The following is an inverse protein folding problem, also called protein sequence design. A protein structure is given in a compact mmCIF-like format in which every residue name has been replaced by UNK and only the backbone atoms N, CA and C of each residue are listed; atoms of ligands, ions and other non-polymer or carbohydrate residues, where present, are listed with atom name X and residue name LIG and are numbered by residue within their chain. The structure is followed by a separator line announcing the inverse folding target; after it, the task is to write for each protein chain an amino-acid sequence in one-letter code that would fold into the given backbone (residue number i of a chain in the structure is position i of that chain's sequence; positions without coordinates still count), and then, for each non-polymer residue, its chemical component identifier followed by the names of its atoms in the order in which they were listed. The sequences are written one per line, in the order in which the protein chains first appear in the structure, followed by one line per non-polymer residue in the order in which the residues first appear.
data_IF_305802669415
#
_entry.id   IF_305802669415
#
_cell.length_a   1.000
_cell.length_b   1.000
_cell.length_c   1.000
_cell.angle_alpha   90.00
_cell.angle_beta   90.00
_cell.angle_gamma   90.00
#
_symmetry.space_group_name_H-M   'P 1'
#
loop_
_entity.id
_entity.type
_entity.pdbx_description
1 polymer ?
#
# COMPACT_ATOMS: atom_id res chain seq x y z
N UNK A 1 6.79 16.17 -14.80
CA UNK A 1 6.92 15.46 -16.21
C UNK A 1 6.20 16.08 -17.37
N UNK A 2 6.16 15.63 -18.42
CA UNK A 2 5.38 16.04 -19.78
C UNK A 2 4.10 15.80 -19.02
N UNK A 3 3.25 16.29 -19.46
CA UNK A 3 1.00 16.06 -19.57
C UNK A 3 1.08 15.32 -20.23
N UNK A 4 0.64 14.18 -19.98
CA UNK A 4 -0.24 12.39 -20.98
C UNK A 4 1.05 11.86 -21.13
N UNK A 5 2.43 11.77 -20.91
CA UNK A 5 3.35 11.76 -21.59
C UNK A 5 3.67 9.97 -21.23
N UNK A 6 3.10 9.43 -19.68
CA UNK A 6 3.39 8.45 -19.35
C UNK A 6 2.29 7.22 -19.69
N UNK A 7 2.61 6.07 -19.82
CA UNK A 7 1.37 4.61 -19.88
C UNK A 7 1.32 4.30 -18.13
N UNK A 8 2.42 4.03 -17.77
CA UNK A 8 2.58 3.59 -16.25
C UNK A 8 3.37 3.98 -15.65
N UNK A 9 2.73 4.46 -14.13
CA UNK A 9 3.82 4.74 -13.01
C UNK A 9 3.59 3.82 -12.20
N UNK A 10 4.54 3.44 -11.51
CA UNK A 10 4.56 2.08 -10.67
C UNK A 10 5.74 2.86 -9.61
N UNK A 11 5.38 2.44 -8.16
CA UNK A 11 6.02 2.55 -6.78
C UNK A 11 5.37 1.53 -6.26
N UNK A 12 6.72 1.00 -5.52
CA UNK A 12 6.82 -0.46 -5.09
C UNK A 12 7.61 -0.18 -3.41
N UNK A 13 7.10 -0.34 -2.14
CA UNK A 13 8.00 -0.01 -0.71
C UNK A 13 8.81 1.33 -1.03
N UNK A 14 8.02 2.36 -1.97
CA UNK A 14 8.29 3.16 -1.23
C UNK A 14 7.54 4.67 -0.83
N UNK A 15 6.72 4.66 -1.22
CA UNK A 15 5.29 5.57 -0.55
C UNK A 15 4.80 5.22 0.54
N UNK A 16 5.22 3.62 1.18
CA UNK A 16 4.80 3.35 1.96
C UNK A 16 5.00 4.09 3.37
N UNK A 17 6.16 4.86 3.44
CA UNK A 17 6.41 5.57 4.33
C UNK A 17 6.33 7.42 4.70
N UNK A 18 5.65 7.52 3.26
CA UNK A 18 5.09 8.93 2.80
C UNK A 18 3.38 9.31 3.74
N UNK A 19 3.56 10.42 4.50
CA UNK A 19 2.08 11.27 4.65
C UNK A 19 1.04 11.45 3.86
N UNK A 20 -0.04 11.50 4.55
CA UNK A 20 -0.87 12.33 3.56
C UNK A 20 -0.53 13.40 2.37
N UNK A 21 -0.24 14.32 2.73
CA UNK A 21 0.21 15.45 2.11
C UNK A 21 1.21 15.23 0.99
N UNK A 22 1.94 14.42 1.27
CA UNK A 22 2.79 13.93 0.18
C UNK A 22 2.10 13.04 -0.44
N UNK A 23 1.67 12.07 -0.61
CA UNK A 23 0.87 10.90 -1.29
C UNK A 23 -0.51 12.00 -2.18
N UNK A 24 -0.83 12.92 -1.57
CA UNK A 24 -1.59 14.10 -2.01
C UNK A 24 -1.16 14.60 -3.51
N UNK A 25 -0.11 15.38 -3.36
CA UNK A 25 1.02 15.98 -4.27
C UNK A 25 1.69 14.71 -5.39
N UNK A 26 1.81 13.51 -4.57
CA UNK A 26 2.03 12.74 -5.63
C UNK A 26 0.49 11.94 -6.79
N UNK A 27 -0.68 11.93 -6.09
CA UNK A 27 -1.59 11.78 -6.97
C UNK A 27 -2.20 13.09 -7.98
N UNK A 28 -2.05 14.18 -7.19
CA UNK A 28 -2.08 15.06 -8.60
C UNK A 28 -0.86 14.69 -9.85
N UNK A 29 0.11 14.75 -9.47
CA UNK A 29 1.26 14.58 -10.33
C UNK A 29 0.99 13.55 -11.63
N UNK A 30 0.34 12.51 -10.53
CA UNK A 30 0.27 11.19 -11.27
C UNK A 30 -0.98 11.48 -12.40
N UNK A 31 -2.15 12.28 -12.22
CA UNK A 31 -3.34 12.63 -12.57
C UNK A 31 -2.75 13.97 -13.84
N UNK A 32 -1.98 14.29 -13.53
CA UNK A 32 -1.13 15.16 -15.10
C UNK A 32 -0.28 14.33 -16.16
N UNK A 33 0.63 13.35 -15.69
CA UNK A 33 1.22 12.82 -16.74
C UNK A 33 0.95 11.81 -16.50
N UNK A 34 -0.27 11.06 -16.54
CA UNK A 34 -0.78 9.65 -16.72
C UNK A 34 -1.64 9.67 -18.53
N UNK A 35 -1.49 9.54 -19.32
CA UNK A 35 -2.12 9.01 -20.47
C UNK A 35 -3.75 8.80 -20.09
N UNK A 36 -4.59 9.37 -21.11
CA UNK A 36 -6.36 8.84 -21.25
C UNK A 36 -6.21 7.46 -20.41
N UNK A 37 -5.67 6.65 -21.33
CA UNK A 37 -5.85 4.94 -20.82
C UNK A 37 -3.90 4.29 -20.40
N UNK A 38 -4.02 5.27 -19.28
CA UNK A 38 -2.65 5.17 -18.59
C UNK A 38 -2.70 4.32 -17.36
N UNK A 39 -2.39 3.85 -16.32
CA UNK A 39 -2.69 3.19 -15.26
C UNK A 39 -1.14 3.74 -14.49
N UNK A 40 -1.73 3.67 -12.75
CA UNK A 40 -0.81 3.53 -11.82
C UNK A 40 -0.58 2.72 -10.98
N UNK A 41 0.39 2.00 -10.46
CA UNK A 41 0.40 0.99 -9.52
C UNK A 41 0.95 1.94 -8.13
N UNK A 42 0.48 1.80 -6.82
CA UNK A 42 0.60 1.75 -5.57
C UNK A 42 0.92 1.65 -4.57
N UNK A 43 1.76 1.40 -4.15
CA UNK A 43 1.98 0.27 -3.08
C UNK A 43 2.26 1.57 -1.62
N UNK A 44 1.49 1.54 -1.18
CA UNK A 44 1.58 2.87 0.29
C UNK A 44 0.70 2.05 1.77
N UNK A 45 1.49 2.95 2.51
CA UNK A 45 0.61 2.50 3.77
C UNK A 45 -0.91 2.64 3.69
N UNK A 46 -1.18 1.68 4.97
CA UNK A 46 -2.90 1.39 5.28
C UNK A 46 -3.21 1.36 6.82
N UNK A 47 -2.02 1.89 7.78
CA UNK A 47 -2.00 1.82 8.86
C UNK A 47 -3.47 3.11 9.64
N UNK A 48 -3.78 3.73 8.98
CA UNK A 48 -4.62 5.01 8.93
C UNK A 48 -6.08 4.34 9.32
N UNK A 49 -6.58 2.92 9.30
CA UNK A 49 -7.64 2.23 8.71
C UNK A 49 -7.25 1.74 10.13
N UNK A 50 -6.52 1.64 10.97
CA UNK A 50 -6.38 1.03 12.47
C UNK A 50 -6.31 1.91 13.12
N UNK A 51 -6.33 3.56 13.29
CA UNK A 51 -6.13 3.94 14.40
C UNK A 51 -6.89 3.89 15.44
N UNK A 52 -7.81 3.92 15.70
CA UNK A 52 -8.54 3.88 16.26
C UNK A 52 -8.28 2.52 17.39
N UNK A 53 -7.98 1.01 16.94
CA UNK A 53 -7.58 0.02 17.71
C UNK A 53 -5.60 0.53 18.20
N UNK A 54 -5.05 0.92 17.29
CA UNK A 54 -3.67 1.14 18.12
C UNK A 54 -3.25 2.01 19.05
N UNK A 55 -4.45 3.12 18.75
CA UNK A 55 -4.70 3.85 20.18
C UNK A 55 -5.03 3.09 21.19
N UNK A 56 -6.35 2.44 21.02
CA UNK A 56 -6.58 1.55 22.33
C UNK A 56 -5.44 0.84 22.78
N UNK A 57 -4.81 -0.15 22.19
CA UNK A 57 -3.81 -0.91 22.53
C UNK A 57 -2.76 -0.01 23.22
N UNK A 58 -2.70 1.15 22.68
CA UNK A 58 -1.19 2.31 23.47
C UNK A 58 -1.74 2.85 24.60
N UNK A 59 -2.98 2.87 24.61
CA UNK A 59 -3.78 3.27 25.77
C UNK A 59 -3.63 2.22 27.15
N UNK A 60 -3.55 0.73 27.01
CA UNK A 60 -3.22 -0.15 27.91
C UNK A 60 -1.69 -0.10 28.25
N UNK A 61 -1.41 -0.09 29.42
CA UNK A 61 0.34 -0.33 29.69
C UNK A 61 0.52 -1.89 29.79
N UNK A 62 1.69 -1.99 29.22
CA UNK A 62 2.47 -2.84 28.94
C UNK A 62 1.48 -4.15 27.92
N UNK A 63 0.47 -3.47 26.99
CA UNK A 63 -0.36 -4.35 26.45
C UNK A 63 0.60 -4.47 25.21
N UNK A 64 1.37 -3.48 24.05
CA UNK A 64 2.21 -3.50 23.40
C UNK A 64 2.80 -4.70 23.44
N UNK A 65 4.06 -4.75 24.62
CA UNK A 65 4.45 -5.68 25.01
C UNK A 65 4.52 -7.16 24.87
N UNK A 66 3.21 -7.66 25.41
CA UNK A 66 2.46 -9.05 25.71
C UNK A 66 2.17 -9.41 23.87
N UNK A 67 1.52 -8.49 23.33
CA UNK A 67 1.29 -8.81 22.10
C UNK A 67 2.16 -9.10 21.19
N UNK A 68 3.53 -8.45 21.62
CA UNK A 68 4.64 -8.52 21.17
C UNK A 68 5.24 -10.05 20.84
N UNK A 69 5.41 -10.65 22.63
CA UNK A 69 5.68 -11.37 23.02
C UNK A 69 4.95 -13.05 22.27
N UNK A 70 3.41 -12.33 22.64
CA UNK A 70 2.87 -13.35 21.43
C UNK A 70 2.92 -13.78 20.03
N UNK A 71 3.95 -12.75 19.87
CA UNK A 71 4.08 -12.35 18.18
C UNK A 71 3.04 -12.15 17.65
N UNK A 72 2.08 -11.27 17.71
CA UNK A 72 0.67 -10.64 17.53
C UNK A 72 1.17 -9.45 17.03
N UNK A 73 2.32 -8.94 17.32
CA UNK A 73 2.47 -6.90 17.02
C UNK A 73 3.78 -7.03 16.42
N UNK A 74 4.02 -6.17 15.94
CA UNK A 74 5.66 -5.71 15.26
C UNK A 74 6.01 -4.32 15.66
N UNK A 75 6.66 -4.05 16.47
CA UNK A 75 6.31 -2.21 17.32
C UNK A 75 6.66 -1.55 15.71
N UNK A 76 7.57 -1.48 15.12
CA UNK A 76 7.43 -0.49 13.96
C UNK A 76 7.00 -0.45 12.89
N UNK A 77 5.65 -1.34 13.09
CA UNK A 77 4.53 -1.42 11.76
C UNK A 77 5.49 -0.65 10.66
N UNK A 78 6.56 -1.44 10.09
CA UNK A 78 7.78 -1.15 9.48
C UNK A 78 7.93 -0.31 8.71
N UNK A 79 7.71 1.35 9.78
CA UNK A 79 7.93 2.52 9.29
C UNK A 79 6.92 2.67 8.96
N UNK A 80 5.50 2.24 8.44
CA UNK A 80 4.65 2.54 7.73
C UNK A 80 3.79 4.33 7.84
N UNK A 81 3.58 5.22 7.53
CA UNK A 81 3.19 5.92 7.72
C UNK A 81 1.43 6.03 8.16
N UNK A 82 1.61 6.67 9.76
CA UNK A 82 -0.12 6.31 10.39
C UNK A 82 -1.05 6.96 9.65
N UNK A 83 -1.17 7.96 8.72
CA UNK A 83 -2.13 8.58 7.89
C UNK A 83 -3.09 7.96 6.95
N UNK A 84 -1.86 7.69 6.03
CA UNK A 84 -2.96 7.26 5.22
C UNK A 84 -3.61 5.71 5.21
N UNK A 85 -4.86 5.66 4.44
CA UNK A 85 -5.24 4.41 4.60
C UNK A 85 -5.80 4.16 2.66
N UNK A 86 -6.59 2.76 2.69
CA UNK A 86 -6.45 2.49 1.53
C UNK A 86 -7.78 3.42 0.74
N UNK A 87 -8.69 3.81 1.95
CA UNK A 87 -10.10 4.09 1.62
C UNK A 87 -9.97 6.02 1.75
N UNK A 88 -8.79 6.49 2.52
CA UNK A 88 -8.25 7.53 2.24
C UNK A 88 -7.76 8.03 0.93
N UNK A 89 -7.02 6.69 0.41
CA UNK A 89 -6.09 7.07 -1.08
C UNK A 89 -7.37 7.49 -2.07
N UNK A 90 -8.16 6.06 -1.85
CA UNK A 90 -9.70 6.11 -3.06
C UNK A 90 -10.07 7.45 -3.30
N UNK A 91 -10.36 7.81 -1.67
CA UNK A 91 -11.54 9.03 -2.00
C UNK A 91 -10.82 10.69 -2.20
N UNK A 92 -8.95 10.53 -1.96
CA UNK A 92 -7.98 11.27 -2.72
C UNK A 92 -7.96 11.33 -3.73
N UNK A 93 -7.44 10.25 -4.75
CA UNK A 93 -7.88 10.04 -5.60
C UNK A 93 -8.42 10.47 -6.89
N UNK A 94 -10.18 10.32 -6.39
CA UNK A 94 -10.99 11.18 -7.07
C UNK A 94 -11.33 12.39 -6.92
N UNK A 95 -11.15 12.86 -5.82
CA UNK A 95 -10.69 14.45 -5.81
C UNK A 95 -9.79 14.83 -7.08
N UNK A 96 -8.66 14.30 -7.04
CA UNK A 96 -8.13 14.90 -8.40
C UNK A 96 -8.15 14.24 -10.01
N UNK A 97 -9.07 13.25 -9.50
CA UNK A 97 -9.37 13.23 -11.13
C UNK A 97 -9.10 12.01 -11.66
N UNK A 98 -8.60 11.18 -10.71
CA UNK A 98 -8.00 9.53 -10.66
C UNK A 98 -9.58 8.86 -10.68
N UNK A 99 -9.20 7.68 -10.33
CA UNK A 99 -10.28 6.51 -10.01
C UNK A 99 -9.46 5.52 -9.70
N UNK A 100 -9.44 4.84 -8.27
CA UNK A 100 -8.76 3.86 -7.91
C UNK A 100 -10.09 2.51 -8.40
N UNK A 101 -9.54 1.52 -9.09
CA UNK A 101 -10.17 0.28 -9.82
C UNK A 101 -9.58 -1.25 -8.66
N UNK A 102 -8.54 -0.86 -8.09
CA UNK A 102 -8.52 -2.20 -6.88
C UNK A 102 -7.52 -1.88 -6.15
N UNK A 103 -7.65 -2.11 -5.00
CA UNK A 103 -7.05 -2.13 -3.95
C UNK A 103 -6.91 -3.82 -3.30
N UNK A 104 -5.43 -4.35 -3.31
CA UNK A 104 -5.26 -5.28 -2.71
C UNK A 104 -4.66 -4.99 -0.92
N UNK A 105 -5.21 -5.42 -0.04
CA UNK A 105 -4.87 -5.26 1.17
C UNK A 105 -4.15 -6.41 1.81
N UNK A 106 -2.83 -5.99 2.44
CA UNK A 106 -1.84 -7.13 2.28
C UNK A 106 -1.15 -7.01 4.18
N UNK A 107 -1.01 -7.86 4.29
CA UNK A 107 -0.73 -8.21 5.94
C UNK A 107 1.06 -8.13 5.89
N UNK A 108 1.92 -7.49 6.47
CA UNK A 108 3.03 -6.98 6.43
C UNK A 108 3.58 -7.38 7.63
N UNK A 109 4.55 -8.22 7.74
CA UNK A 109 5.59 -8.67 9.02
C UNK A 109 4.98 -9.94 9.49
N UNK A 110 5.46 -9.45 11.10
CA UNK A 110 4.54 -10.62 12.29
C UNK A 110 3.20 -10.10 12.19
N UNK A 111 2.79 -9.08 12.14
CA UNK A 111 1.08 -8.66 12.07
C UNK A 111 -0.04 -9.51 11.20
N UNK A 112 -1.56 -9.49 11.48
CA UNK A 112 -2.26 -9.89 10.94
C UNK A 112 -3.20 -8.55 10.36
N UNK A 113 -2.77 -7.51 10.54
CA UNK A 113 -3.32 -6.45 10.14
C UNK A 113 -3.05 -5.78 9.13
N UNK A 114 -3.87 -5.86 7.95
CA UNK A 114 -3.34 -5.33 6.70
C UNK A 114 -2.83 -4.40 6.90
N UNK A 115 -1.27 -3.50 7.17
CA UNK A 115 -0.96 -2.82 7.04
C UNK A 115 -0.70 -2.07 6.11
N UNK A 116 -0.50 -2.45 4.86
CA UNK A 116 0.02 -2.42 3.32
C UNK A 116 -0.96 -2.78 2.36
N UNK A 117 -1.40 -1.60 1.33
CA UNK A 117 -2.16 -1.75 0.15
C UNK A 117 -1.29 -1.33 -0.98
N UNK A 118 -1.81 -2.38 -1.85
CA UNK A 118 -1.59 -2.07 -3.57
C UNK A 118 -2.81 -1.60 -4.01
N UNK A 119 -2.49 -0.20 -4.87
CA UNK A 119 -3.87 0.43 -5.04
C UNK A 119 -3.22 0.72 -6.96
N UNK A 120 -4.60 0.11 -7.80
CA UNK A 120 -4.41 0.45 -8.89
C UNK A 120 -5.25 2.04 -9.42
N UNK A 121 -4.48 2.90 -9.82
CA UNK A 121 -5.62 4.27 -10.32
C UNK A 121 -5.37 4.06 -11.83
N UNK A 122 -6.38 4.65 -12.28
CA UNK A 122 -6.66 5.39 -13.61
C UNK A 122 -6.72 6.83 -13.73
N UNK A 123 -7.18 7.54 -14.57
CA UNK A 123 -7.68 8.70 -15.08
C UNK A 123 -9.28 8.18 -15.12
N UNK A 124 -9.76 8.98 -14.21
CA UNK A 124 -11.69 8.77 -14.38
C UNK A 124 -12.26 9.30 -15.73
N UNK A 125 -11.57 9.76 -16.34
CA UNK A 125 -12.16 9.50 -18.10
C UNK A 125 -11.69 8.42 -18.78
N UNK A 126 -10.94 6.98 -18.47
CA UNK A 126 -10.79 6.45 -18.84
C UNK A 126 -11.68 5.23 -19.45
N UNK A 127 -11.04 4.46 -20.43
CA UNK A 127 -12.30 2.94 -20.73
C UNK A 127 -12.32 1.90 -19.38
N UNK A 128 -11.40 2.17 -18.54
CA UNK A 128 -10.98 0.98 -17.29
C UNK A 128 -11.95 1.04 -16.52
N UNK A 129 -12.53 -0.54 -15.61
CA UNK A 129 -13.69 -0.65 -14.69
C UNK A 129 -14.06 0.42 -14.11
N UNK A 130 -15.43 0.59 -13.61
CA UNK A 130 -15.78 1.75 -12.77
C UNK A 130 -15.44 1.93 -11.54
N UNK A 131 -15.65 0.67 -11.00
CA UNK A 131 -15.62 0.27 -9.26
C UNK A 131 -14.59 -0.43 -8.98
N UNK A 132 -13.98 0.30 -7.48
CA UNK A 132 -12.98 -0.45 -6.81
C UNK A 132 -13.63 -1.61 -6.21
N UNK A 133 -12.51 -2.47 -6.85
CA UNK A 133 -12.73 -3.98 -5.79
C UNK A 133 -12.05 -4.10 -5.29
N UNK A 134 -11.94 -4.64 -3.58
CA UNK A 134 -11.22 -3.80 -2.23
C UNK A 134 -10.88 -5.33 -2.38
N UNK A 135 -9.46 -6.62 -2.26
CA UNK A 135 -9.33 -7.70 -1.84
C UNK A 135 -8.34 -7.50 -0.77
N UNK A 136 -8.56 -8.53 0.05
CA UNK A 136 -7.80 -9.01 1.33
C UNK A 136 -7.23 -10.20 1.25
N UNK A 137 -5.80 -10.00 1.00
CA UNK A 137 -4.77 -11.06 0.94
C UNK A 137 -4.18 -11.13 1.94
N UNK A 138 -5.14 -12.44 3.12
CA UNK A 138 -4.19 -13.28 3.95
C UNK A 138 -3.20 -13.87 3.91
N UNK A 139 -3.25 -14.81 2.55
CA UNK A 139 -2.47 -15.09 1.88
C UNK A 139 -0.69 -14.72 1.90
N UNK A 140 -0.62 -12.98 1.86
CA UNK A 140 0.30 -12.65 1.22
C UNK A 140 1.83 -12.94 1.80
N UNK A 141 1.57 -13.69 3.16
CA UNK A 141 3.12 -13.93 3.84
C UNK A 141 3.26 -15.00 3.35
N UNK A 142 2.82 -16.44 2.77
CA UNK A 142 3.28 -17.45 2.24
C UNK A 142 3.43 -17.18 1.01
N UNK A 143 2.86 -16.18 0.11
CA UNK A 143 3.38 -15.69 -1.03
C UNK A 143 4.70 -15.24 -0.99
N UNK A 144 5.21 -14.56 -0.07
CA UNK A 144 6.45 -13.79 -0.16
C UNK A 144 7.53 -14.63 0.47
N UNK A 145 7.22 -15.87 1.56
CA UNK A 145 7.64 -17.37 2.15
C UNK A 145 8.42 -18.12 0.46
N UNK A 146 7.00 -18.31 -0.30
CA UNK A 146 7.55 -19.24 -1.39
C UNK A 146 8.41 -18.13 -2.51
N UNK A 147 7.83 -16.72 -2.80
CA UNK A 147 8.97 -15.73 -3.93
C UNK A 147 10.23 -16.15 -3.34
N UNK A 148 10.98 -16.12 -1.79
CA UNK A 148 12.04 -16.28 -1.18
C UNK A 148 12.61 -17.45 -1.29
N UNK A 149 11.39 -18.39 -1.08
CA UNK A 149 12.22 -19.53 -1.61
C UNK A 149 12.56 -20.24 -3.34
N UNK A 150 11.59 -19.64 -3.97
CA UNK A 150 12.39 -19.68 -5.57
C UNK A 150 12.93 -18.72 -6.23
N UNK A 151 13.44 -17.80 -5.25
CA UNK A 151 14.71 -17.39 -5.83
C UNK A 151 16.04 -17.55 -5.35
N UNK A 152 16.15 -18.06 -4.14
CA UNK A 152 16.95 -18.71 -4.89
C UNK A 152 18.04 -19.84 -5.79
N UNK A 153 16.63 -20.10 -6.51
CA UNK A 153 16.88 -20.97 -7.68
C UNK A 153 17.10 -20.24 -9.28
N UNK A 154 16.87 -18.68 -9.02
CA UNK A 154 17.40 -18.13 -9.68
C UNK A 154 18.50 -16.67 -9.46
N UNK A 155 18.77 -16.74 -8.56
CA UNK A 155 19.80 -15.98 -8.06
C UNK A 155 21.25 -16.34 -8.36
N UNK A 156 21.62 -15.77 -8.81
CA UNK A 156 23.40 -16.34 -8.88
C UNK A 156 24.03 -16.72 -7.39
N UNK A 157 25.13 -17.49 -7.77
CA UNK A 157 25.56 -18.43 -6.69
C UNK A 157 26.55 -16.79 -6.35
N UNK A 158 25.87 -17.45 -4.55
CA UNK A 158 27.08 -16.19 -4.00
C UNK A 158 28.71 -16.71 -4.09
N UNK A 159 29.32 -16.20 -4.97
CA UNK A 159 30.80 -16.54 -4.68
C UNK A 159 31.33 -15.53 -3.80
N UNK A 160 31.91 -16.75 -3.13
CA UNK A 160 32.22 -16.28 -1.62
C UNK A 160 33.34 -15.57 -1.65
#
# INVERSE_FOLDING_TARGET
MAAGSVDLVFSFDSLVHADCAVLEAYLEEIATVLKPEGAAFIHHSNVGEYREVLDGIRSVQGLEAELQRLGCWDDSLHLRDPGPSARWLARTAQTKGLRCITQELVPWGLGRLFIDAFSTLVRADSSHPRHNQVIHNDAFVQEIEHASRLARWYGKDRKD
#
